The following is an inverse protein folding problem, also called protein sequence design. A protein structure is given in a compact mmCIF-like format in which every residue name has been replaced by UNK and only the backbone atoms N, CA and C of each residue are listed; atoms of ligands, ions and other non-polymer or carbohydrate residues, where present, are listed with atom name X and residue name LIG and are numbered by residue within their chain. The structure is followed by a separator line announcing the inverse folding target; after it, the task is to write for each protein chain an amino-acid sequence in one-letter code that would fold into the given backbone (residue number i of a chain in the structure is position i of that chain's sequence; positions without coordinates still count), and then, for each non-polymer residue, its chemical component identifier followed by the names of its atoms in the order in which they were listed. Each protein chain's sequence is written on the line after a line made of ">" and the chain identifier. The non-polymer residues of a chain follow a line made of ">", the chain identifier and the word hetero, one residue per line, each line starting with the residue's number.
data_IF_659256910317
#
_entry.id   IF_659256910317
#
_cell.length_a   1.000
_cell.length_b   1.000
_cell.length_c   1.000
_cell.angle_alpha   90.00
_cell.angle_beta   90.00
_cell.angle_gamma   90.00
#
_symmetry.space_group_name_H-M   'P 1'
#
loop_
_entity.id
_entity.type
_entity.pdbx_description
1 polymer ?
#
# COMPACT_ATOMS: atom_id res chain seq x y z
N UNK A 1 -13.42 18.95 16.89
CA UNK A 1 -13.15 17.00 17.42
C UNK A 1 -11.97 17.05 19.16
N UNK A 2 -12.78 16.22 19.88
CA UNK A 2 -11.73 15.87 20.91
C UNK A 2 -11.69 14.40 21.15
N UNK A 3 -9.95 14.40 21.51
CA UNK A 3 -9.21 15.33 22.43
C UNK A 3 -8.33 15.90 21.03
N UNK A 4 -8.37 15.73 19.49
CA UNK A 4 -7.79 16.31 18.77
C UNK A 4 -8.52 15.51 17.50
N UNK A 5 -7.82 16.56 16.06
CA UNK A 5 -8.12 15.38 14.90
C UNK A 5 -6.73 14.05 15.08
N UNK A 6 -7.42 13.15 14.54
CA UNK A 6 -6.27 12.00 14.05
C UNK A 6 -5.18 12.36 13.33
N UNK A 7 -3.78 12.07 13.76
CA UNK A 7 -2.88 12.62 13.01
C UNK A 7 -2.38 10.90 12.12
N UNK A 8 -2.44 11.28 10.96
CA UNK A 8 -1.88 10.37 10.24
C UNK A 8 0.08 10.60 9.87
N UNK A 9 0.59 9.32 9.97
CA UNK A 9 2.02 10.04 9.48
C UNK A 9 2.88 8.75 8.51
N UNK A 10 3.24 8.83 7.94
CA UNK A 10 4.18 8.13 6.84
C UNK A 10 5.41 8.86 7.06
N UNK A 11 6.26 7.65 6.42
CA UNK A 11 7.82 7.36 6.36
C UNK A 11 8.75 6.14 6.87
N UNK A 12 9.43 5.98 5.97
CA UNK A 12 10.72 4.80 6.69
C UNK A 12 12.31 5.04 6.80
N UNK A 13 12.29 6.32 7.01
CA UNK A 13 13.34 6.67 7.68
C UNK A 13 13.26 6.29 9.33
N UNK A 14 14.40 6.20 9.95
CA UNK A 14 14.55 6.10 11.40
C UNK A 14 14.18 7.17 11.99
N UNK A 15 14.79 8.40 11.47
CA UNK A 15 13.75 9.72 11.95
C UNK A 15 12.36 9.75 12.28
N UNK A 16 11.88 9.41 11.13
CA UNK A 16 10.36 9.73 10.60
C UNK A 16 9.88 8.81 11.65
N UNK A 17 10.50 7.43 11.50
CA UNK A 17 9.30 5.93 12.97
C UNK A 17 9.78 7.13 14.04
N UNK A 18 10.86 7.45 14.30
CA UNK A 18 11.02 8.19 15.42
C UNK A 18 10.07 9.24 16.11
N UNK A 19 9.74 9.95 15.03
CA UNK A 19 8.59 11.23 15.23
C UNK A 19 7.47 10.39 14.81
N UNK A 20 6.76 9.51 14.09
CA UNK A 20 5.53 8.91 14.03
C UNK A 20 5.37 8.05 15.52
N UNK A 21 5.88 7.78 15.92
CA UNK A 21 5.97 6.51 17.25
C UNK A 21 6.00 7.26 18.43
N UNK A 22 6.13 9.14 18.41
CA UNK A 22 6.37 9.65 19.13
C UNK A 22 4.83 10.26 19.07
N UNK A 23 4.20 10.95 18.10
CA UNK A 23 3.40 11.95 17.86
C UNK A 23 2.14 11.52 17.57
N UNK A 24 2.35 10.64 16.01
CA UNK A 24 0.87 9.96 15.34
C UNK A 24 0.32 8.77 16.01
N UNK A 25 -0.99 9.24 15.38
CA UNK A 25 -2.06 8.19 16.15
C UNK A 25 -2.09 7.01 15.16
N UNK A 26 -1.96 6.86 13.64
CA UNK A 26 -1.93 6.18 13.07
C UNK A 26 -0.82 6.48 11.87
N UNK A 27 -0.21 5.02 11.78
CA UNK A 27 1.05 5.23 11.30
C UNK A 27 0.79 4.41 9.34
N UNK A 28 0.92 5.03 8.89
CA UNK A 28 0.71 5.05 7.48
C UNK A 28 1.99 3.90 6.56
N UNK A 29 1.95 2.88 6.42
CA UNK A 29 3.13 2.24 5.52
C UNK A 29 2.24 2.07 4.44
N UNK A 30 3.11 1.78 3.10
CA UNK A 30 2.60 1.24 1.49
C UNK A 30 2.46 -0.15 1.77
N UNK A 31 1.90 -0.73 0.73
CA UNK A 31 2.22 -2.12 0.70
C UNK A 31 3.89 -2.79 -0.01
N UNK A 32 3.98 -3.24 1.37
CA UNK A 32 5.23 -4.15 0.86
C UNK A 32 4.68 -5.62 1.45
N UNK A 33 5.50 -6.35 1.17
CA UNK A 33 5.63 -7.77 1.59
C UNK A 33 5.03 -8.00 3.03
N UNK A 34 4.20 -9.11 3.32
CA UNK A 34 3.52 -9.15 4.73
C UNK A 34 4.64 -9.13 5.68
N UNK A 35 5.49 -10.01 5.75
CA UNK A 35 6.64 -10.40 6.25
C UNK A 35 7.68 -8.83 6.48
N UNK A 36 7.93 -7.69 5.67
CA UNK A 36 8.36 -6.25 5.60
C UNK A 36 7.16 -5.68 6.38
N UNK A 37 6.27 -5.81 6.36
CA UNK A 37 4.85 -5.12 7.51
C UNK A 37 5.25 -5.37 8.60
N UNK A 38 4.93 -6.50 9.01
CA UNK A 38 5.04 -6.74 10.60
C UNK A 38 6.17 -6.74 11.22
N UNK A 39 7.56 -6.59 10.66
CA UNK A 39 8.85 -6.10 10.74
C UNK A 39 8.86 -4.28 10.78
N UNK A 40 8.05 -3.52 10.51
CA UNK A 40 7.85 -2.93 10.11
C UNK A 40 7.05 -2.01 11.56
N UNK A 41 5.99 -2.67 11.91
CA UNK A 41 4.94 -2.50 12.70
C UNK A 41 5.63 -2.66 14.39
N UNK A 42 6.04 -4.19 14.06
CA UNK A 42 7.37 -4.36 15.59
C UNK A 42 7.79 -3.39 16.01
N UNK A 43 8.79 -2.61 14.97
CA UNK A 43 9.80 -1.56 15.47
C UNK A 43 9.35 -0.23 16.07
N UNK A 44 7.84 -0.08 15.11
CA UNK A 44 7.35 0.94 15.58
C UNK A 44 6.52 1.11 17.02
N UNK A 45 6.32 0.08 16.99
CA UNK A 45 5.41 -0.29 18.60
C UNK A 45 6.43 -0.26 19.25
N UNK A 46 7.71 -1.46 19.09
CA UNK A 46 8.48 -0.96 20.04
C UNK A 46 9.35 0.88 20.70
N UNK A 47 9.54 1.68 19.37
CA UNK A 47 9.33 2.61 19.26
C UNK A 47 8.33 3.71 20.29
N UNK A 48 7.70 3.12 19.68
CA UNK A 48 6.11 3.91 20.71
C UNK A 48 6.10 3.88 21.99
N UNK A 49 6.32 2.20 22.41
CA UNK A 49 6.32 1.96 23.82
C UNK A 49 7.06 2.71 24.70
N UNK A 50 8.39 3.28 24.46
CA UNK A 50 9.42 4.36 24.78
C UNK A 50 8.87 5.31 25.58
N UNK A 51 7.71 5.75 24.82
CA UNK A 51 6.50 7.02 24.84
C UNK A 51 5.11 6.89 26.10
N UNK A 52 4.91 5.77 26.39
CA UNK A 52 3.84 4.88 26.75
C UNK A 52 2.49 5.33 25.86
N UNK A 53 2.98 5.30 24.83
CA UNK A 53 1.75 5.40 23.88
C UNK A 53 1.62 3.84 23.00
N UNK A 54 -0.09 3.95 22.22
CA UNK A 54 0.34 3.21 21.16
C UNK A 54 -0.17 3.37 19.88
N UNK A 55 0.08 2.67 19.11
CA UNK A 55 0.10 3.44 17.36
C UNK A 55 -0.60 2.48 16.44
N UNK A 56 -1.57 3.19 15.79
CA UNK A 56 -2.42 1.93 15.20
C UNK A 56 -1.75 2.33 13.51
N UNK A 57 -2.01 1.18 12.82
CA UNK A 57 -1.47 1.08 11.58
C UNK A 57 -1.98 0.99 10.18
N UNK A 58 -2.37 1.91 9.27
CA UNK A 58 -2.87 1.94 7.84
C UNK A 58 -1.98 1.03 6.76
N UNK A 59 -2.44 0.55 5.85
CA UNK A 59 -1.82 0.02 4.27
C UNK A 59 -2.60 0.40 3.46
N UNK A 60 -1.75 1.43 2.39
CA UNK A 60 -1.91 1.81 1.37
C UNK A 60 -1.71 0.92 0.19
N UNK A 61 -2.70 0.70 -0.47
CA UNK A 61 -2.30 -0.52 -1.71
C UNK A 61 -3.27 0.47 -2.73
N UNK A 62 -3.54 -0.64 -4.31
CA UNK A 62 -3.87 -0.07 -5.26
C UNK A 62 -4.21 -1.49 -6.12
N UNK A 63 -5.72 -1.51 -5.33
CA UNK A 63 -6.70 -2.65 -6.10
C UNK A 63 -6.98 -2.75 -7.40
N UNK A 64 -6.47 -3.88 -8.45
CA UNK A 64 -6.73 -3.66 -9.60
C UNK A 64 -7.22 -5.15 -9.86
N UNK A 65 -8.81 -5.19 -9.83
CA UNK A 65 -10.00 -6.24 -9.83
C UNK A 65 -10.48 -6.69 -11.01
N UNK A 66 -10.69 -7.96 -11.70
CA UNK A 66 -11.28 -8.17 -12.58
C UNK A 66 -12.57 -9.42 -12.00
N UNK A 67 -13.30 -9.33 -12.77
CA UNK A 67 -14.13 -10.92 -12.81
C UNK A 67 -14.13 -11.90 -12.61
N UNK A 68 -12.86 -12.48 -13.51
CA UNK A 68 -12.05 -13.38 -13.36
C UNK A 68 -10.51 -12.97 -12.90
N UNK A 69 -9.73 -13.91 -12.49
CA UNK A 69 -8.17 -13.60 -12.48
C UNK A 69 -7.57 -13.24 -13.85
N UNK A 70 -8.31 -13.90 -14.58
CA UNK A 70 -7.14 -13.62 -16.16
C UNK A 70 -7.42 -11.86 -16.32
N UNK A 71 -9.07 -12.00 -16.12
CA UNK A 71 -9.25 -10.49 -16.69
C UNK A 71 -8.79 -9.35 -16.16
N UNK A 72 -8.33 -9.97 -14.53
CA UNK A 72 -7.68 -8.82 -12.98
C UNK A 72 -6.39 -8.70 -13.74
N UNK A 73 -5.48 -9.58 -14.71
CA UNK A 73 -4.08 -9.97 -15.09
C UNK A 73 -4.13 -8.96 -16.13
N UNK A 74 -5.04 -8.73 -16.95
CA UNK A 74 -5.19 -8.39 -18.51
C UNK A 74 -5.16 -6.85 -18.00
N UNK A 75 -6.06 -6.79 -17.27
CA UNK A 75 -6.11 -4.96 -16.87
C UNK A 75 -4.91 -4.60 -16.34
N UNK A 76 -4.66 -5.26 -15.80
CA UNK A 76 -3.16 -4.91 -15.00
C UNK A 76 -2.00 -4.79 -15.70
N UNK A 77 -1.95 -5.36 -16.64
CA UNK A 77 -0.48 -5.58 -17.53
C UNK A 77 -1.16 -4.04 -18.78
N UNK A 78 -1.99 -3.56 -18.58
CA UNK A 78 -2.35 -2.71 -19.69
C UNK A 78 -2.75 -1.23 -18.93
N UNK A 79 -2.53 -1.24 -17.80
CA UNK A 79 -2.27 -0.64 -16.76
C UNK A 79 -1.12 -0.26 -16.89
N UNK A 80 0.12 -0.85 -16.81
CA UNK A 80 1.59 -1.24 -16.44
C UNK A 80 1.86 -0.64 -18.19
N UNK A 81 1.67 -0.70 -19.35
CA UNK A 81 1.87 -0.46 -20.60
C UNK A 81 1.58 1.17 -20.80
N UNK A 82 0.59 1.34 -20.04
CA UNK A 82 0.05 3.03 -19.78
C UNK A 82 0.69 3.71 -19.14
N UNK A 83 1.02 3.25 -18.14
CA UNK A 83 2.08 3.29 -17.07
C UNK A 83 3.70 4.08 -18.18
N UNK A 84 4.08 2.59 -18.47
CA UNK A 84 5.16 2.96 -19.24
C UNK A 84 5.64 4.02 -20.23
N UNK A 85 3.96 3.74 -21.04
CA UNK A 85 4.31 5.11 -22.22
C UNK A 85 4.18 7.07 -21.55
N UNK A 86 3.12 6.58 -20.79
CA UNK A 86 3.40 8.13 -20.10
C UNK A 86 4.37 8.65 -19.46
N UNK A 87 5.69 7.82 -18.74
CA UNK A 87 6.48 8.02 -18.27
C UNK A 87 7.74 8.60 -18.81
N UNK A 88 8.04 8.13 -20.62
CA UNK A 88 8.63 7.95 -20.93
C UNK A 88 8.57 9.78 -22.07
N UNK A 89 6.97 10.30 -21.83
CA UNK A 89 6.79 11.54 -21.75
C UNK A 89 7.35 12.47 -20.99
N UNK A 90 7.02 12.12 -19.81
CA UNK A 90 7.06 12.80 -18.64
C UNK A 90 8.45 13.22 -17.89
N UNK A 91 9.44 12.54 -18.17
CA UNK A 91 11.18 12.56 -18.05
C UNK A 91 11.82 13.05 -19.06
N UNK A 92 11.62 14.30 -19.19
CA UNK A 92 12.28 14.73 -20.14
C UNK A 92 13.91 14.67 -19.56
N UNK A 93 15.20 14.88 -19.96
CA UNK A 93 16.16 14.84 -19.66
C UNK A 93 17.21 15.64 -18.12
N UNK A 94 15.80 16.88 -18.39
CA UNK A 94 16.30 17.94 -17.56
C UNK A 94 15.63 17.88 -15.74
N UNK A 95 15.18 16.73 -15.31
CA UNK A 95 14.68 16.16 -13.92
C UNK A 95 15.83 15.94 -13.44
N UNK A 96 16.36 16.15 -11.99
CA UNK A 96 17.22 15.88 -11.25
C UNK A 96 17.09 14.65 -11.05
N UNK A 97 17.52 13.53 -10.75
CA UNK A 97 17.32 12.53 -9.91
C UNK A 97 16.53 13.01 -8.72
N UNK A 98 15.58 12.55 -8.49
CA UNK A 98 15.18 12.88 -7.46
C UNK A 98 15.62 12.06 -6.63
N UNK A 99 15.57 12.66 -5.05
CA UNK A 99 16.62 11.51 -4.00
C UNK A 99 15.43 10.70 -3.90
N UNK A 100 15.84 9.50 -3.99
CA UNK A 100 14.92 8.75 -3.38
C UNK A 100 14.36 8.47 -2.00
N UNK A 101 13.10 8.55 -1.68
CA UNK A 101 12.85 8.34 -0.27
C UNK A 101 13.52 6.96 -0.29
N UNK A 102 13.46 6.26 1.58
CA UNK A 102 13.81 5.45 2.14
C UNK A 102 12.69 4.40 1.51
N UNK A 103 11.21 4.76 1.98
CA UNK A 103 9.89 3.76 1.43
C UNK A 103 10.42 3.70 -0.55
N UNK A 104 10.63 4.70 -1.06
CA UNK A 104 10.89 4.50 -2.71
C UNK A 104 12.03 2.90 -2.84
N UNK A 105 12.98 3.49 -2.28
CA UNK A 105 13.87 2.49 -2.04
C UNK A 105 14.06 1.09 -1.69
N UNK A 106 13.05 1.00 -0.72
CA UNK A 106 12.41 -0.47 0.04
C UNK A 106 11.38 -1.25 -0.98
N UNK A 107 10.35 0.00 -1.63
CA UNK A 107 9.53 -0.66 -2.58
C UNK A 107 10.33 -1.42 -3.93
N UNK A 108 11.52 -0.65 -4.41
CA UNK A 108 12.50 -1.13 -5.73
C UNK A 108 12.94 -2.14 -4.96
N UNK A 109 13.64 -2.09 -3.87
CA UNK A 109 14.15 -3.26 -3.40
C UNK A 109 13.43 -4.53 -3.29
N UNK A 110 12.41 -4.43 -3.14
CA UNK A 110 11.42 -5.49 -3.14
C UNK A 110 11.16 -6.38 -4.59
N UNK A 111 11.20 -4.91 -5.59
CA UNK A 111 10.59 -5.23 -6.74
C UNK A 111 11.67 -5.95 -7.48
N UNK A 112 13.05 -5.55 -7.52
CA UNK A 112 14.31 -6.29 -7.50
C UNK A 112 14.66 -7.85 -7.28
N UNK A 113 13.95 -7.74 -6.30
CA UNK A 113 13.49 -9.89 -5.80
C UNK A 113 12.54 -10.46 -6.00
N UNK A 114 11.18 -9.84 -7.10
CA UNK A 114 10.05 -10.50 -7.89
C UNK A 114 9.34 -9.43 -8.07
N UNK A 115 8.83 -9.66 -9.20
CA UNK A 115 7.27 -9.08 -9.79
C UNK A 115 6.18 -9.36 -8.80
N UNK A 116 6.17 -10.29 -8.32
CA UNK A 116 4.66 -10.75 -7.30
C UNK A 116 5.15 -11.34 -5.91
N UNK A 117 4.92 -10.53 -4.72
CA UNK A 117 4.77 -10.95 -3.50
C UNK A 117 3.44 -11.80 -3.03
N UNK A 118 3.33 -12.13 -2.00
CA UNK A 118 2.42 -12.55 -1.28
C UNK A 118 1.09 -13.01 -1.93
N UNK A 119 1.53 -13.99 -2.92
CA UNK A 119 0.29 -14.15 -4.22
C UNK A 119 -0.27 -13.00 -4.75
N UNK A 120 -0.52 -12.05 -4.25
CA UNK A 120 -1.08 -10.33 -5.07
C UNK A 120 -0.43 -9.62 -4.72
N UNK A 121 0.18 -9.49 -4.08
CA UNK A 121 0.98 -8.02 -4.05
C UNK A 121 2.36 -7.58 -5.30
N UNK A 122 1.85 -7.01 -6.30
CA UNK A 122 2.20 -6.89 -7.50
C UNK A 122 3.05 -5.89 -7.87
N UNK A 123 4.29 -6.00 -8.14
CA UNK A 123 5.38 -4.41 -8.21
C UNK A 123 5.83 -3.84 -9.24
N UNK A 124 5.40 -4.23 -10.52
CA UNK A 124 5.98 -3.53 -11.50
C UNK A 124 5.40 -2.23 -12.03
N UNK A 125 4.33 -1.66 -11.50
CA UNK A 125 3.83 -0.33 -11.61
C UNK A 125 5.20 0.38 -10.77
N UNK A 126 5.34 -0.19 -9.37
CA UNK A 126 6.14 0.55 -8.38
C UNK A 126 7.08 0.50 -9.26
N UNK A 127 7.69 -0.18 -9.67
CA UNK A 127 9.19 -0.38 -10.74
C UNK A 127 9.20 0.33 -11.95
N UNK A 128 7.98 0.85 -12.80
CA UNK A 128 8.28 1.71 -13.36
C UNK A 128 8.34 2.79 -13.39
N UNK A 129 7.57 3.27 -12.32
CA UNK A 129 6.98 4.50 -11.59
C UNK A 129 8.81 5.58 -10.81
N UNK A 130 8.98 4.22 -10.75
CA UNK A 130 10.62 4.77 -9.67
C UNK A 130 9.79 4.48 -8.33
N UNK A 131 9.09 4.09 -8.23
CA UNK A 131 8.54 3.97 -6.48
C UNK A 131 8.06 5.57 -5.89
N UNK A 132 7.40 6.26 -6.72
CA UNK A 132 7.19 7.64 -6.69
C UNK A 132 6.08 7.90 -5.98
N UNK A 133 5.59 6.86 -5.06
CA UNK A 133 4.62 7.07 -3.93
C UNK A 133 4.14 5.42 -3.80
N UNK A 134 2.92 5.42 -3.25
CA UNK A 134 2.40 4.25 -3.16
C UNK A 134 1.52 3.73 -4.40
N UNK A 135 1.89 2.79 -4.72
CA UNK A 135 2.22 2.27 -6.46
C UNK A 135 2.16 0.83 -6.50
N UNK A 136 2.31 -0.21 -5.18
CA UNK A 136 2.27 -1.47 -5.47
C UNK A 136 0.83 -1.98 -5.63
N UNK A 137 0.73 -3.13 -6.37
CA UNK A 137 -1.10 -3.41 -6.60
C UNK A 137 -1.21 -4.60 -6.35
N UNK A 138 -2.61 -4.95 -5.70
CA UNK A 138 -3.10 -6.00 -5.76
C UNK A 138 -4.10 -6.68 -6.74
N UNK A 139 -3.48 -7.20 -7.17
CA UNK A 139 -4.36 -8.20 -8.73
C UNK A 139 -5.22 -9.39 -8.23
N UNK A 140 -6.47 -9.22 -9.08
CA UNK A 140 -7.17 -10.59 -8.48
C UNK A 140 -8.80 -10.27 -8.68
N UNK A 141 -8.94 -11.27 -8.42
CA UNK A 141 -11.17 -11.17 -8.28
C UNK A 141 -11.15 -9.86 -6.87
N UNK A 142 -12.49 -9.75 -6.77
CA UNK A 142 -12.58 -8.96 -5.70
C UNK A 142 -12.37 -10.15 -4.04
N UNK A 143 -12.68 -11.38 -4.10
CA UNK A 143 -12.51 -12.08 -3.13
C UNK A 143 -11.00 -12.16 -2.83
N UNK A 144 -10.30 -12.45 -3.64
CA UNK A 144 -8.90 -12.52 -3.77
C UNK A 144 -8.32 -11.48 -3.15
N UNK A 145 -8.66 -10.06 -3.55
CA UNK A 145 -8.08 -8.81 -2.67
C UNK A 145 -8.06 -9.16 -1.40
N UNK A 146 -10.11 -9.39 -1.67
CA UNK A 146 -10.28 -9.16 0.07
C UNK A 146 -9.34 -9.83 0.75
N UNK A 147 -8.96 -11.30 0.47
CA UNK A 147 -7.92 -12.13 1.49
C UNK A 147 -6.71 -11.21 1.65
N UNK A 148 -6.07 -10.66 0.37
CA UNK A 148 -5.22 -10.08 0.86
C UNK A 148 -4.50 -8.95 1.42
N UNK A 149 -5.69 -8.26 1.71
CA UNK A 149 -6.41 -7.14 2.64
C UNK A 149 -6.32 -7.10 4.05
N UNK A 150 -7.17 -8.67 4.23
CA UNK A 150 -7.42 -9.41 5.13
C UNK A 150 -5.88 -9.77 6.19
N UNK A 151 -5.02 -10.20 5.61
CA UNK A 151 -3.95 -10.74 5.54
C UNK A 151 -3.02 -9.87 5.91
N UNK A 152 -3.09 -8.33 5.54
CA UNK A 152 -2.76 -6.83 6.07
C UNK A 152 -3.30 -7.06 7.27
N UNK A 153 -4.82 -6.73 7.63
CA UNK A 153 -4.95 -6.99 8.46
C UNK A 153 -4.77 -7.33 9.70
N UNK A 154 -4.82 -8.41 9.45
CA UNK A 154 -4.17 -10.01 10.85
C UNK A 154 -2.65 -9.58 11.07
N UNK A 155 -2.09 -8.64 10.04
CA UNK A 155 -0.52 -8.32 10.47
C UNK A 155 -0.56 -7.09 11.70
N UNK A 156 -2.12 -6.10 11.50
CA UNK A 156 -1.97 -5.85 12.37
C UNK A 156 -2.63 -4.20 11.84
N UNK A 157 -2.59 -3.81 10.70
CA UNK A 157 -3.11 -3.02 9.58
C UNK A 157 -5.18 -2.84 9.81
N UNK A 158 -5.48 -2.08 10.72
CA UNK A 158 -6.51 -1.57 11.08
C UNK A 158 -7.14 -0.89 10.20
N UNK A 159 -6.64 -0.21 9.51
CA UNK A 159 -6.99 0.76 8.27
C UNK A 159 -6.22 0.56 6.58
N UNK A 160 -7.29 0.53 5.50
CA UNK A 160 -6.81 0.21 4.55
C UNK A 160 -7.01 1.34 3.62
N UNK A 161 -5.91 2.26 3.50
CA UNK A 161 -6.43 2.96 1.99
C UNK A 161 -5.97 2.59 0.34
N UNK A 162 -6.65 2.41 0.18
CA UNK A 162 -6.83 2.48 -1.18
C UNK A 162 -7.42 3.13 -2.70
N UNK A 163 -6.74 3.35 -3.52
CA UNK A 163 -6.80 4.33 -4.83
C UNK A 163 -6.80 3.53 -6.21
N UNK A 164 -7.60 3.79 -6.59
CA UNK A 164 -7.60 3.33 -8.18
C UNK A 164 -6.63 3.94 -9.12
N UNK A 165 -6.64 3.57 -10.11
CA UNK A 165 -5.69 3.70 -11.52
C UNK A 165 -6.66 4.91 -12.84
N UNK A 166 -8.20 3.75 -12.62
CA UNK A 166 -9.14 5.28 -12.93
C UNK A 166 -10.29 5.74 -11.84
N UNK A 167 -9.80 6.47 -11.08
CA UNK A 167 -10.61 6.92 -9.88
C UNK A 167 -11.93 6.48 -9.87
N UNK A 168 -12.61 6.74 -11.22
CA UNK A 168 -13.95 6.69 -10.87
C UNK A 168 -14.59 5.46 -11.36
N UNK A 169 -13.84 4.67 -12.19
CA UNK A 169 -14.56 3.20 -12.46
C UNK A 169 -14.14 2.82 -11.16
N UNK A 170 -12.89 2.06 -10.26
CA UNK A 170 -12.41 1.52 -9.75
C UNK A 170 -13.00 1.84 -8.54
N UNK A 171 -13.26 3.14 -7.99
CA UNK A 171 -14.02 3.55 -6.91
C UNK A 171 -15.41 2.99 -6.83
N UNK A 172 -15.93 3.01 -8.04
CA UNK A 172 -17.50 2.20 -7.99
C UNK A 172 -17.33 0.91 -7.95
N UNK A 173 -16.32 0.47 -8.62
CA UNK A 173 -16.37 -1.51 -8.37
C UNK A 173 -15.81 -1.58 -6.68
N UNK A 174 -15.02 -0.78 -5.83
CA UNK A 174 -14.46 -1.01 -4.35
C UNK A 174 -15.69 -0.84 -3.76
N UNK A 175 -16.46 0.09 -4.50
CA UNK A 175 -17.79 0.34 -3.34
C UNK A 175 -19.26 -0.72 -3.57
N UNK A 176 -18.95 -1.37 -4.94
CA UNK A 176 -19.88 -2.29 -4.93
C UNK A 176 -19.57 -3.73 -4.30
N UNK A 177 -18.19 -4.29 -4.43
CA UNK A 177 -18.07 -5.26 -4.51
C UNK A 177 -16.82 -5.55 -3.14
N UNK A 178 -15.31 -5.01 -3.18
CA UNK A 178 -14.14 -4.93 -2.83
C UNK A 178 -14.65 -4.76 -0.65
N UNK A 179 -15.11 -3.32 -0.78
CA UNK A 179 -15.13 -2.41 0.83
C UNK A 179 -16.75 -3.57 1.17
N UNK A 180 -17.71 -3.89 0.63
CA UNK A 180 -18.71 -4.61 1.78
C UNK A 180 -18.10 -6.04 2.03
N UNK A 181 -17.78 -6.61 1.05
CA UNK A 181 -17.00 -7.94 1.40
C UNK A 181 -16.01 -8.02 2.64
N UNK A 182 -14.74 -7.01 2.34
CA UNK A 182 -13.73 -6.57 3.29
C UNK A 182 -14.33 -6.51 4.74
N UNK A 183 -15.76 -5.51 4.84
CA UNK A 183 -16.31 -5.32 5.97
C UNK A 183 -17.09 -6.22 6.99
N UNK A 184 -17.32 -6.99 5.94
CA UNK A 184 -18.21 -8.66 6.55
C UNK A 184 -17.14 -9.77 6.98
N UNK A 185 -15.83 -9.83 6.06
CA UNK A 185 -15.14 -10.76 6.86
C UNK A 185 -14.40 -9.85 7.73
N UNK A 186 -14.18 -8.75 8.17
CA UNK A 186 -12.98 -8.23 8.85
C UNK A 186 -13.92 -8.21 9.88
N UNK A 187 -15.08 -7.83 10.04
CA UNK A 187 -16.33 -8.51 11.61
C UNK A 187 -16.27 -9.86 11.80
N UNK A 188 -15.82 -10.48 11.16
CA UNK A 188 -16.38 -11.96 11.65
C UNK A 188 -14.76 -12.17 12.54
N UNK A 189 -13.69 -11.64 12.21
CA UNK A 189 -12.28 -11.57 13.17
C UNK A 189 -12.16 -10.93 13.80
N UNK A 190 -12.90 -10.13 14.93
CA UNK A 190 -13.03 -8.84 15.49
C UNK A 190 -14.31 -9.12 16.95
#
# INVERSE_FOLDING_TARGET
>A
QKPHIPLYFGGASDAAKEVGAKRADVYALWGEPLAAIKEQIADIQARAARYNRTVKFSVSVRPILGDTEGEAWERAQGILERVKGSVGETVGPSRPARLQSVGSKRLLDFAAKGELHDQRLWMPIAAATGAAGSTTALVGTAEQVADSLLAYYDAGCTTVLIRGFDPLQDTSEYGKELIPMLRDEAAKRG
#
